data_IF_992864571956
#
_entry.id   IF_992864571956
#
_cell.length_a   1.000
_cell.length_b   1.000
_cell.length_c   1.000
_cell.angle_alpha   90.00
_cell.angle_beta   90.00
_cell.angle_gamma   90.00
#
_symmetry.space_group_name_H-M   'P 1'
#
loop_
_entity.id
_entity.type
_entity.pdbx_description
1 polymer ?
#
# COMPACT_ATOMS: atom_id res chain seq x y z
N UNK A 1 -12.01 30.83 -14.21
CA UNK A 1 -10.93 30.00 -13.36
C UNK A 1 -11.59 28.73 -13.42
N UNK A 2 -11.00 27.72 -13.53
CA UNK A 2 -11.74 26.35 -13.10
C UNK A 2 -11.13 26.35 -11.72
N UNK A 3 -11.70 26.02 -10.33
CA UNK A 3 -10.64 26.04 -8.78
C UNK A 3 -9.94 24.79 -9.20
N UNK A 4 -8.79 25.06 -9.02
CA UNK A 4 -7.55 23.77 -9.47
C UNK A 4 -8.44 22.85 -7.86
N UNK A 5 -8.77 21.67 -8.76
CA UNK A 5 -9.13 20.07 -7.90
C UNK A 5 -7.75 19.95 -7.58
N UNK A 6 -7.99 20.00 -6.67
CA UNK A 6 -7.05 19.18 -5.01
C UNK A 6 -7.24 17.89 -4.50
N UNK A 7 -6.58 16.62 -4.62
CA UNK A 7 -6.98 15.53 -3.70
C UNK A 7 -5.50 15.43 -2.16
N UNK A 8 -5.99 14.96 -1.33
CA UNK A 8 -5.17 15.48 -0.45
C UNK A 8 -5.07 14.12 -0.07
N UNK A 9 -4.02 13.20 0.42
CA UNK A 9 -3.49 12.28 0.76
C UNK A 9 -2.67 12.21 1.30
N UNK A 10 -2.93 11.41 2.71
CA UNK A 10 -2.17 11.24 3.72
C UNK A 10 -1.85 9.29 3.74
N UNK A 11 -0.36 9.24 3.93
CA UNK A 11 0.22 7.72 3.84
C UNK A 11 0.12 7.52 5.89
N UNK A 12 -0.21 6.36 6.40
CA UNK A 12 0.03 6.35 7.59
C UNK A 12 0.91 4.94 7.77
N UNK A 13 1.23 4.49 7.29
CA UNK A 13 2.44 3.11 7.30
C UNK A 13 3.29 2.89 6.55
N UNK A 14 5.19 3.32 6.17
CA UNK A 14 5.66 3.03 5.36
C UNK A 14 6.97 1.73 5.39
N UNK A 15 6.01 0.87 6.70
CA UNK A 15 6.63 -0.66 6.57
C UNK A 15 5.85 -1.37 7.62
N UNK A 16 5.97 -2.54 7.67
CA UNK A 16 5.10 -3.70 8.78
C UNK A 16 5.43 -3.40 10.01
N UNK A 17 5.33 -3.26 10.75
CA UNK A 17 6.01 -2.62 12.07
C UNK A 17 5.59 -1.50 13.14
N UNK A 18 5.31 -0.13 11.36
CA UNK A 18 5.57 1.03 12.20
C UNK A 18 4.41 1.68 12.89
N UNK A 19 4.03 2.92 13.49
CA UNK A 19 2.87 3.46 14.78
C UNK A 19 2.31 2.93 14.23
N UNK A 20 1.34 2.31 15.19
CA UNK A 20 0.09 2.07 15.34
C UNK A 20 -1.45 3.10 15.06
N UNK A 21 -0.68 4.34 16.16
CA UNK A 21 -2.13 4.91 15.92
C UNK A 21 -2.08 5.98 14.92
N UNK A 22 -0.84 5.60 13.86
CA UNK A 22 -0.59 7.03 12.21
C UNK A 22 -1.74 6.81 11.56
N UNK A 23 -2.46 5.68 11.51
CA UNK A 23 -3.71 6.16 11.20
C UNK A 23 -4.81 6.75 11.34
N UNK A 24 -4.90 7.06 12.86
CA UNK A 24 -5.76 7.55 13.59
C UNK A 24 -5.13 9.28 13.60
N UNK A 25 -4.19 9.03 13.41
CA UNK A 25 -3.17 10.76 13.54
C UNK A 25 -3.39 11.48 12.26
N UNK A 26 -2.95 10.78 11.00
CA UNK A 26 -3.76 11.22 9.33
C UNK A 26 -4.82 11.60 9.62
N UNK A 27 -6.16 10.93 10.21
CA UNK A 27 -7.17 11.25 9.69
C UNK A 27 -7.75 12.20 10.65
N UNK A 28 -7.43 11.98 11.68
CA UNK A 28 -7.73 13.39 12.78
C UNK A 28 -6.70 14.78 13.04
N UNK A 29 -6.06 14.55 11.97
CA UNK A 29 -4.32 15.85 11.75
C UNK A 29 -5.42 16.81 10.48
N UNK A 30 -6.02 16.41 10.20
CA UNK A 30 -7.03 17.53 9.10
C UNK A 30 -7.83 16.55 7.81
N UNK A 31 -8.53 17.66 7.27
CA UNK A 31 -9.16 17.03 5.85
C UNK A 31 -8.25 16.35 5.02
N UNK A 32 -8.59 15.25 4.79
CA UNK A 32 -7.75 14.61 3.68
C UNK A 32 -8.98 13.71 2.79
N UNK A 33 -8.55 13.34 1.68
CA UNK A 33 -9.54 12.61 0.96
C UNK A 33 -9.23 11.35 1.09
N UNK A 34 -8.44 10.80 0.80
CA UNK A 34 -7.24 9.27 1.12
C UNK A 34 -6.39 9.26 2.03
N UNK A 35 -6.56 8.03 2.76
CA UNK A 35 -5.82 7.62 3.61
C UNK A 35 -5.25 6.61 2.76
N UNK A 36 -3.90 6.24 2.47
CA UNK A 36 -2.76 5.31 2.24
C UNK A 36 -2.30 4.21 3.21
N UNK A 37 -1.74 3.23 3.02
CA UNK A 37 -0.59 2.83 4.11
C UNK A 37 0.05 1.97 3.10
N UNK A 38 1.24 1.85 3.28
CA UNK A 38 2.45 0.76 2.32
C UNK A 38 3.17 0.14 3.63
N UNK A 39 2.90 -1.06 3.48
CA UNK A 39 3.53 -2.23 4.44
C UNK A 39 4.18 -3.46 4.10
N UNK A 40 4.57 -2.96 2.79
CA UNK A 40 4.92 -4.59 2.11
C UNK A 40 6.51 -3.88 1.54
N UNK A 41 7.42 -4.79 1.68
CA UNK A 41 8.51 -5.48 1.34
C UNK A 41 8.97 -6.81 1.28
N UNK A 42 10.36 -6.66 0.23
CA UNK A 42 10.50 -8.20 0.26
C UNK A 42 10.56 -9.12 1.80
N UNK A 43 10.87 -8.49 2.17
CA UNK A 43 11.20 -8.60 4.25
C UNK A 43 9.75 -9.06 4.88
N UNK A 44 8.98 -8.11 4.17
CA UNK A 44 7.53 -8.35 5.09
C UNK A 44 6.96 -9.62 4.01
N UNK A 45 7.15 -9.69 3.05
CA UNK A 45 6.59 -10.73 2.42
C UNK A 45 7.13 -12.42 2.54
N UNK A 46 8.18 -12.37 3.42
CA UNK A 46 8.71 -13.41 3.80
C UNK A 46 7.92 -13.66 5.45
N UNK A 47 8.41 -12.71 6.25
CA UNK A 47 7.15 -12.70 7.18
C UNK A 47 5.80 -12.74 6.95
N UNK A 48 4.99 -12.44 6.27
CA UNK A 48 3.64 -12.90 5.94
C UNK A 48 3.30 -14.42 5.46
N UNK A 49 4.42 -14.93 4.76
CA UNK A 49 4.65 -16.20 4.46
C UNK A 49 4.92 -17.34 5.08
N UNK A 50 6.14 -16.71 6.36
CA UNK A 50 5.74 -17.19 7.67
C UNK A 50 4.73 -17.35 8.53
N UNK A 51 3.87 -16.67 8.99
CA UNK A 51 2.72 -16.44 9.41
C UNK A 51 1.46 -17.36 8.47
N UNK A 52 1.32 -17.79 7.34
CA UNK A 52 0.71 -18.75 6.87
C UNK A 52 0.97 -20.04 7.23
N UNK A 53 2.30 -20.33 6.87
CA UNK A 53 2.91 -21.53 7.41
C UNK A 53 2.75 -21.84 8.94
N UNK A 54 2.38 -21.26 9.74
CA UNK A 54 2.58 -21.07 11.48
C UNK A 54 1.03 -20.91 11.95
N UNK A 55 -0.12 -20.52 10.96
CA UNK A 55 -1.48 -19.74 11.69
C UNK A 55 -2.35 -20.27 10.47
N UNK A 56 -1.86 -20.74 9.04
CA UNK A 56 -3.17 -21.86 8.40
C UNK A 56 -3.60 -20.67 7.41
N UNK A 57 -3.97 -21.00 6.22
CA UNK A 57 -3.77 -20.26 4.60
C UNK A 57 -4.73 -18.95 4.80
N UNK A 58 -5.61 -18.93 5.83
CA UNK A 58 -6.28 -17.69 6.02
C UNK A 58 -5.60 -16.59 6.41
N UNK A 59 -3.95 -16.51 6.82
CA UNK A 59 -3.37 -15.41 6.77
C UNK A 59 -2.82 -15.22 5.86
N UNK A 60 -1.77 -14.54 5.94
CA UNK A 60 -0.82 -13.53 5.12
C UNK A 60 -0.56 -12.34 4.43
N UNK A 61 -1.68 -11.62 5.77
CA UNK A 61 -2.05 -10.22 5.17
C UNK A 61 -1.36 -9.42 6.48
N UNK A 62 -1.18 -8.14 6.92
CA UNK A 62 -0.65 -7.29 7.54
C UNK A 62 -1.87 -7.10 8.21
N UNK A 63 -1.99 -7.79 10.04
CA UNK A 63 -3.06 -7.95 10.71
C UNK A 63 -2.89 -6.66 11.95
N UNK A 64 -1.92 -6.08 11.48
CA UNK A 64 -1.70 -4.30 12.30
C UNK A 64 -2.56 -3.37 11.82
N UNK A 65 -2.71 -3.53 10.49
CA UNK A 65 -3.87 -2.71 9.71
C UNK A 65 -4.82 -2.81 10.18
N UNK A 66 -5.41 -4.14 10.33
CA UNK A 66 -7.16 -4.24 11.03
C UNK A 66 -7.31 -3.72 12.26
N UNK A 67 -6.68 -3.57 13.04
CA UNK A 67 -6.56 -3.08 14.24
C UNK A 67 -6.47 -1.04 13.88
N UNK A 68 -5.77 -0.51 12.82
CA UNK A 68 -5.35 0.75 12.42
C UNK A 68 -6.76 1.19 11.68
N UNK A 69 -7.21 0.42 10.84
CA UNK A 69 -9.22 0.62 9.78
C UNK A 69 -9.73 0.54 11.28
N UNK A 70 -10.24 -0.44 12.14
CA UNK A 70 -11.26 -0.67 13.56
C UNK A 70 -10.53 1.22 14.04
N UNK A 71 -9.82 1.83 14.46
CA UNK A 71 -9.69 3.14 15.11
C UNK A 71 -9.90 4.06 14.19
N UNK A 72 -10.29 3.95 12.86
CA UNK A 72 -11.08 4.95 11.57
C UNK A 72 -11.43 4.80 11.19
N UNK A 73 -12.26 3.45 11.20
CA UNK A 73 -13.55 3.60 10.07
C UNK A 73 -14.54 4.06 9.95
N UNK A 74 -15.00 4.44 11.15
CA UNK A 74 -16.08 5.11 11.21
C UNK A 74 -16.31 6.72 11.14
N UNK A 75 -14.96 7.24 10.98
CA UNK A 75 -14.74 8.90 10.52
C UNK A 75 -14.16 8.86 9.00
N UNK A 76 -13.15 7.80 8.84
CA UNK A 76 -13.92 7.39 7.42
C UNK A 76 -14.90 7.46 6.66
N UNK A 77 -15.90 6.71 6.74
CA UNK A 77 -17.49 6.84 6.17
C UNK A 77 -18.00 8.13 6.32
N UNK A 78 -17.66 8.41 7.93
CA UNK A 78 -18.95 10.30 7.90
C UNK A 78 -18.14 11.10 7.36
N UNK A 79 -16.60 11.13 6.66
CA UNK A 79 -16.41 12.48 6.12
C UNK A 79 -15.69 11.59 4.29
N UNK A 80 -16.43 10.48 4.04
CA UNK A 80 -16.07 10.21 3.09
C UNK A 80 -14.48 9.75 2.05
N UNK A 81 -13.78 9.48 3.52
CA UNK A 81 -12.37 9.25 3.22
C UNK A 81 -12.47 7.52 2.87
N UNK A 82 -11.27 7.78 1.61
CA UNK A 82 -11.36 6.74 0.81
C UNK A 82 -9.90 6.20 1.43
N UNK A 83 -9.57 4.54 1.27
CA UNK A 83 -8.78 3.82 2.03
C UNK A 83 -8.11 2.56 1.07
N UNK A 84 -6.86 2.83 0.87
CA UNK A 84 -6.37 2.19 -0.26
C UNK A 84 -4.94 1.76 0.48
N UNK A 85 -4.25 0.36 0.60
CA UNK A 85 -3.74 -0.11 1.10
C UNK A 85 -2.68 -1.18 0.69
N UNK A 86 -1.49 -1.64 0.51
CA UNK A 86 -1.08 -2.83 0.37
C UNK A 86 -1.13 -3.81 1.21
N UNK A 87 -1.30 -3.72 2.82
CA UNK A 87 -1.96 -4.45 4.04
C UNK A 87 -2.00 -6.02 3.06
N UNK A 88 -2.87 -6.23 2.38
CA UNK A 88 -3.07 -7.43 1.89
C UNK A 88 -2.29 -8.38 1.36
N UNK A 89 -1.16 -8.34 1.07
CA UNK A 89 -0.22 -9.11 1.19
C UNK A 89 0.12 -10.17 0.28
N UNK A 90 0.44 -11.84 1.04
CA UNK A 90 0.13 -13.09 0.31
C UNK A 90 -1.76 -13.05 0.08
N UNK A 91 -2.85 -12.66 1.13
CA UNK A 91 -4.02 -12.74 0.76
C UNK A 91 -4.70 -11.51 0.85
N UNK A 92 -5.25 -10.62 0.29
CA UNK A 92 -6.15 -9.85 0.21
C UNK A 92 -6.87 -10.14 -0.08
N UNK A 93 -7.53 -10.90 -0.76
CA UNK A 93 -9.19 -11.57 -0.39
C UNK A 93 -9.36 -12.12 1.22
N UNK A 94 -8.34 -12.57 1.74
CA UNK A 94 -8.68 -12.98 3.06
C UNK A 94 -9.09 -11.58 3.82
N UNK A 95 -8.05 -10.91 3.77
CA UNK A 95 -8.16 -9.84 4.55
C UNK A 95 -9.16 -8.59 4.30
N UNK A 96 -9.40 -8.45 2.85
CA UNK A 96 -10.69 -8.25 2.67
C UNK A 96 -11.95 -8.43 3.66
N UNK A 97 -12.26 -10.06 3.47
CA UNK A 97 -13.48 -10.40 4.62
C UNK A 97 -13.07 -10.00 5.91
N UNK A 98 -11.75 -9.68 6.55
CA UNK A 98 -12.06 -9.61 7.77
C UNK A 98 -12.42 -7.97 8.02
N UNK A 99 -12.22 -7.61 7.23
CA UNK A 99 -12.50 -5.64 6.90
C UNK A 99 -14.29 -5.90 6.99
N UNK A 100 -14.05 -6.65 6.27
CA UNK A 100 -16.17 -6.87 6.24
C UNK A 100 -17.10 -7.16 7.26
N UNK A 101 -15.99 -8.13 7.80
CA UNK A 101 -16.74 -8.80 9.43
C UNK A 101 -16.19 -7.26 10.20
N UNK A 102 -15.39 -6.59 10.41
CA UNK A 102 -15.39 -5.26 10.99
C UNK A 102 -16.36 -4.34 11.00
N UNK A 103 -16.67 -4.09 8.93
CA UNK A 103 -17.84 -3.24 8.89
C UNK A 103 -18.77 -3.38 9.46
N UNK A 104 -18.98 -4.67 9.30
CA UNK A 104 -20.70 -5.02 9.80
C UNK A 104 -20.74 -5.32 11.92
N UNK A 105 -19.63 -5.43 12.16
CA UNK A 105 -19.69 -5.35 13.54
C UNK A 105 -19.42 -3.86 13.94
N UNK A 106 -19.31 -2.65 13.62
CA UNK A 106 -19.59 -1.27 13.29
C UNK A 106 -20.24 -0.95 13.16
N UNK A 107 -21.45 -1.48 12.27
CA UNK A 107 -22.75 -1.13 11.51
C UNK A 107 -22.36 0.05 10.79
N UNK A 108 -21.25 -0.58 9.94
CA UNK A 108 -21.01 0.92 8.65
C UNK A 108 -21.04 0.27 7.14
N UNK A 109 -21.31 1.33 6.25
CA UNK A 109 -21.66 1.02 5.07
C UNK A 109 -20.71 0.83 4.24
N UNK A 110 -19.44 0.66 4.37
CA UNK A 110 -18.54 0.69 3.46
C UNK A 110 -18.54 -0.31 3.04
N UNK A 111 -18.10 0.09 1.48
CA UNK A 111 -17.84 -1.06 -0.23
C UNK A 111 -16.78 -1.71 0.18
N UNK A 112 -16.05 -2.35 0.45
CA UNK A 112 -14.59 -3.02 0.45
C UNK A 112 -14.40 -3.87 -0.98
N UNK A 113 -13.37 -3.41 -1.66
CA UNK A 113 -12.84 -4.13 -2.63
C UNK A 113 -11.41 -5.15 -2.34
N UNK A 114 -10.97 -6.06 -3.35
CA UNK A 114 -9.84 -6.10 -3.10
C UNK A 114 -9.57 -6.68 -4.32
N UNK A 115 -7.91 -6.62 -4.81
CA UNK A 115 -7.08 -6.62 -6.23
C UNK A 115 -6.38 -7.94 -5.65
N UNK A 116 -6.04 -8.98 -6.24
CA UNK A 116 -5.53 -10.25 -6.51
C UNK A 116 -5.20 -10.74 -7.79
N UNK A 117 -3.87 -11.77 -8.14
CA UNK A 117 -3.29 -12.48 -9.53
C UNK A 117 -1.89 -11.90 -9.56
N UNK A 118 -1.62 -11.21 -8.46
CA UNK A 118 -0.07 -10.87 -8.31
C UNK A 118 0.48 -12.19 -8.00
N UNK A 119 0.45 -13.03 -7.64
CA UNK A 119 0.73 -14.32 -7.09
C UNK A 119 1.13 -15.27 -8.35
N UNK A 120 2.78 -15.23 -8.50
CA UNK A 120 3.37 -15.89 -9.39
C UNK A 120 3.75 -17.23 -9.40
N UNK A 121 3.58 -17.43 -7.76
CA UNK A 121 3.64 -19.18 -7.13
C UNK A 121 3.65 -20.65 -7.95
N UNK A 122 1.62 -20.68 -8.40
CA UNK A 122 1.33 -21.36 -8.87
C UNK A 122 1.71 -21.32 -10.29
N UNK A 123 2.06 -20.83 -11.35
CA UNK A 123 2.47 -20.20 -12.54
C UNK A 123 3.92 -20.52 -12.83
N UNK A 124 5.21 -20.49 -11.69
CA UNK A 124 6.81 -20.74 -11.93
C UNK A 124 6.82 -21.72 -12.24
N UNK A 125 6.47 -23.08 -12.83
CA UNK A 125 6.81 -24.25 -13.25
C UNK A 125 6.57 -23.93 -14.67
N UNK A 126 5.07 -24.18 -14.91
CA UNK A 126 4.59 -23.80 -16.36
C UNK A 126 4.95 -22.10 -16.88
N UNK A 127 5.84 -21.00 -16.07
CA UNK A 127 6.50 -20.18 -16.90
C UNK A 127 7.98 -20.79 -17.75
N UNK A 128 8.24 -21.82 -16.37
CA UNK A 128 9.62 -22.29 -17.16
C UNK A 128 9.55 -23.24 -18.05
N UNK A 129 8.52 -23.93 -18.42
CA UNK A 129 8.11 -25.14 -19.41
C UNK A 129 7.92 -24.08 -20.24
N UNK A 130 7.64 -22.90 -20.60
CA UNK A 130 7.12 -21.90 -21.47
C UNK A 130 8.44 -21.27 -21.96
N UNK A 131 9.33 -21.43 -21.16
CA UNK A 131 11.27 -20.77 -21.75
C UNK A 131 10.77 -19.55 -21.20
N UNK A 132 10.40 -19.08 -20.37
CA UNK A 132 10.16 -18.01 -19.63
C UNK A 132 11.52 -17.93 -18.68
N UNK A 133 12.80 -16.75 -19.14
CA UNK A 133 13.81 -17.07 -18.54
C UNK A 133 13.76 -16.07 -16.70
N UNK A 134 13.32 -16.61 -15.65
CA UNK A 134 13.31 -15.79 -14.72
C UNK A 134 15.07 -15.96 -13.63
N UNK A 135 15.12 -14.75 -14.34
CA UNK A 135 16.78 -14.54 -13.87
C UNK A 135 17.35 -13.49 -12.43
N UNK A 136 18.16 -13.83 -11.81
CA UNK A 136 18.95 -12.60 -11.03
C UNK A 136 19.44 -11.70 -11.70
N UNK A 137 18.79 -10.57 -11.46
CA UNK A 137 19.10 -9.37 -12.40
C UNK A 137 21.03 -9.23 -12.46
N UNK A 138 21.37 -9.72 -11.13
CA UNK A 138 22.81 -9.32 -10.86
C UNK A 138 24.16 -10.31 -11.61
N UNK A 139 23.41 -11.77 -10.75
CA UNK A 139 24.43 -13.14 -11.23
C UNK A 139 24.26 -13.84 -12.85
N UNK A 140 22.56 -12.96 -13.08
CA UNK A 140 22.12 -13.59 -14.52
C UNK A 140 21.91 -15.57 -14.01
N UNK A 141 21.75 -15.91 -12.87
CA UNK A 141 21.77 -17.36 -12.97
C UNK A 141 20.15 -17.84 -12.59
N UNK A 142 19.34 -18.41 -13.35
CA UNK A 142 18.23 -18.67 -13.24
C UNK A 142 17.82 -19.02 -11.87
N UNK A 143 16.54 -18.46 -11.98
CA UNK A 143 15.56 -19.25 -10.36
C UNK A 143 15.33 -20.49 -10.24
N UNK A 144 15.92 -21.20 -10.98
CA UNK A 144 15.23 -23.08 -11.38
C UNK A 144 17.19 -23.52 -10.75
N UNK A 145 17.71 -23.09 -11.10
CA UNK A 145 19.03 -23.13 -10.45
C UNK A 145 19.86 -22.98 -9.10
N UNK A 146 18.82 -22.49 -8.12
CA UNK A 146 19.17 -22.13 -7.24
C UNK A 146 19.09 -23.23 -6.11
N UNK A 147 19.32 -23.62 -5.12
CA UNK A 147 19.36 -25.02 -3.93
C UNK A 147 18.71 -24.65 -3.46
N UNK A 148 17.90 -23.23 -3.21
CA UNK A 148 16.55 -23.28 -2.39
C UNK A 148 15.33 -22.37 -3.44
N UNK A 149 14.56 -23.69 -2.95
CA UNK A 149 13.13 -22.97 -3.07
C UNK A 149 12.63 -21.65 -2.79
N UNK A 150 11.83 -20.85 -3.93
CA UNK A 150 11.08 -19.72 -4.10
C UNK A 150 10.17 -20.15 -2.79
N UNK A 151 9.69 -19.56 -1.91
CA UNK A 151 8.87 -19.27 -1.02
C UNK A 151 7.58 -18.55 -1.49
N UNK A 152 7.86 -17.19 -2.06
CA UNK A 152 7.04 -16.07 -2.36
C UNK A 152 7.67 -15.71 -3.94
N UNK A 153 6.55 -15.28 -4.99
CA UNK A 153 6.83 -14.71 -6.15
C UNK A 153 5.51 -13.94 -6.39
N UNK A 154 6.01 -12.42 -6.62
CA UNK A 154 4.56 -12.07 -6.80
C UNK A 154 5.08 -10.85 -7.84
N UNK A 155 4.10 -10.73 -8.63
CA UNK A 155 4.39 -9.50 -9.91
C UNK A 155 4.02 -8.00 -9.21
N UNK A 156 4.30 -7.20 -9.47
CA UNK A 156 4.36 -5.85 -8.70
C UNK A 156 3.18 -4.95 -9.58
N UNK A 157 2.32 -5.20 -9.02
CA UNK A 157 0.76 -4.79 -10.23
C UNK A 157 0.89 -2.63 -9.97
N UNK A 158 0.83 -2.41 -11.13
CA UNK A 158 0.49 -0.83 -10.98
C UNK A 158 -0.89 -0.27 -10.81
N UNK A 159 -1.16 1.05 -10.60
CA UNK A 159 -2.35 1.95 -10.21
C UNK A 159 -3.42 1.30 -10.90
N UNK A 160 -3.80 0.94 -11.75
CA UNK A 160 -5.17 0.80 -12.47
C UNK A 160 -6.10 0.01 -11.70
N UNK A 161 -5.82 -1.57 -11.27
CA UNK A 161 -6.83 -2.01 -10.31
C UNK A 161 -7.25 -0.90 -9.24
N UNK A 162 -6.81 -0.41 -8.51
CA UNK A 162 -6.72 0.44 -7.66
C UNK A 162 -8.17 2.10 -8.37
N UNK A 163 -7.60 1.86 -9.14
CA UNK A 163 -8.94 3.37 -9.89
C UNK A 163 -9.79 2.51 -10.62
N UNK A 164 -10.28 1.18 -11.03
CA UNK A 164 -11.16 0.56 -11.24
C UNK A 164 -11.99 -0.03 -10.28
N UNK A 165 -11.49 -0.08 -9.06
CA UNK A 165 -11.68 -0.38 -7.67
C UNK A 165 -12.88 0.60 -7.24
N UNK A 166 -11.82 2.06 -6.81
CA UNK A 166 -12.88 3.23 -6.80
C UNK A 166 -13.52 3.60 -7.47
N UNK A 167 -13.41 3.56 -9.02
CA UNK A 167 -14.31 3.75 -10.27
C UNK A 167 -16.16 2.81 -9.99
N UNK A 168 -15.77 1.85 -9.29
CA UNK A 168 -16.84 0.93 -9.36
C UNK A 168 -17.49 1.17 -7.67
N UNK A 169 -16.94 2.16 -7.19
CA UNK A 169 -17.61 2.69 -5.82
C UNK A 169 -17.00 2.31 -4.58
N UNK A 170 -15.76 1.51 -4.47
CA UNK A 170 -15.30 0.82 -3.34
C UNK A 170 -14.79 2.10 -2.26
N UNK A 171 -14.92 1.95 -1.44
CA UNK A 171 -14.66 2.89 -0.28
C UNK A 171 -13.09 2.44 0.77
N UNK A 172 -13.19 1.33 0.55
CA UNK A 172 -11.92 0.80 1.02
C UNK A 172 -11.30 -0.34 -0.41
N UNK A 173 -10.11 -0.30 -0.93
CA UNK A 173 -9.35 -1.02 -1.13
C UNK A 173 -7.80 -2.08 -0.86
N UNK A 174 -8.09 -3.38 -1.13
CA UNK A 174 -6.92 -3.85 -0.50
C UNK A 174 -6.43 -4.42 -1.68
N UNK A 175 -4.58 -4.10 -1.61
CA UNK A 175 -4.00 -4.48 -2.69
C UNK A 175 -3.29 -5.57 -2.00
N UNK A 176 -2.67 -6.70 -2.78
CA UNK A 176 -1.29 -7.36 -2.65
C UNK A 176 -0.31 -6.57 -3.19
N UNK A 177 0.97 -7.25 -3.34
CA UNK A 177 2.21 -6.55 -4.00
C UNK A 177 1.88 -5.86 -5.09
N UNK A 178 2.33 -4.05 -5.19
CA UNK A 178 1.63 -2.93 -6.09
C UNK A 178 3.11 -2.51 -5.87
N UNK A 179 3.02 -2.09 -6.68
CA UNK A 179 4.44 -0.61 -6.55
C UNK A 179 4.06 0.36 -5.59
N UNK A 180 4.94 0.57 -4.62
CA UNK A 180 4.89 1.56 -3.72
C UNK A 180 4.06 2.70 -4.09
N UNK A 181 4.33 3.66 -4.60
CA UNK A 181 3.56 4.51 -4.95
C UNK A 181 1.90 4.65 -5.71
N UNK A 182 2.01 3.12 -6.17
CA UNK A 182 0.39 3.11 -6.85
C UNK A 182 -0.34 3.03 -5.88
N UNK A 183 -0.36 3.14 -4.58
CA UNK A 183 -1.93 3.18 -4.01
C UNK A 183 -1.63 4.73 -3.73
N UNK A 184 -1.15 5.54 -4.13
CA UNK A 184 -0.86 7.41 -4.52
C UNK A 184 -1.65 7.61 -5.78
N UNK A 185 -0.79 6.94 -7.02
CA UNK A 185 -1.43 7.16 -8.42
C UNK A 185 -3.00 6.57 -9.04
N UNK A 186 -3.09 5.68 -8.41
CA UNK A 186 -4.23 5.00 -7.97
C UNK A 186 -5.99 5.82 -7.77
N UNK A 187 -5.69 6.56 -6.90
CA UNK A 187 -6.70 7.26 -6.48
C UNK A 187 -6.78 8.58 -6.97
N UNK A 188 -5.49 9.05 -7.14
CA UNK A 188 -5.03 10.41 -7.95
C UNK A 188 -5.45 10.09 -9.34
N UNK A 189 -5.64 9.14 -10.28
CA UNK A 189 -5.98 8.84 -11.52
C UNK A 189 -7.20 8.31 -11.48
N UNK A 190 -8.39 8.54 -10.60
CA UNK A 190 -9.56 8.06 -10.19
C UNK A 190 -10.44 9.08 -10.20
N UNK A 191 -9.46 10.12 -9.19
CA UNK A 191 -10.19 11.22 -8.99
C UNK A 191 -9.98 12.57 -9.58
N UNK A 192 -9.19 12.34 -10.79
CA UNK A 192 -9.35 12.77 -11.76
C UNK A 192 -9.51 12.95 -13.12
N UNK A 193 -9.51 11.32 -13.13
CA UNK A 193 -10.03 10.71 -14.66
C UNK A 193 -9.19 10.42 -15.51
N UNK A 194 -7.70 10.43 -15.09
CA UNK A 194 -6.93 10.14 -16.25
C UNK A 194 -6.73 8.87 -16.85
N UNK A 195 -6.46 8.97 -18.31
CA UNK A 195 -6.07 7.35 -18.61
C UNK A 195 -4.28 7.13 -18.73
N UNK A 196 -4.13 6.26 -19.35
CA UNK A 196 -2.98 5.48 -18.92
C UNK A 196 -2.60 5.83 -20.10
N UNK A 197 -2.48 7.24 -21.32
CA UNK A 197 -1.08 7.93 -21.87
C UNK A 197 -1.31 9.27 -20.97
N UNK A 198 -2.23 9.89 -20.27
CA UNK A 198 -2.01 10.73 -18.96
C UNK A 198 -0.31 10.87 -18.54
N UNK A 199 0.89 10.92 -19.46
CA UNK A 199 1.89 9.97 -18.63
C UNK A 199 2.75 11.50 -18.12
N UNK A 200 2.21 12.80 -17.83
CA UNK A 200 3.22 13.48 -17.04
C UNK A 200 2.13 13.61 -15.87
N UNK A 201 0.97 13.50 -15.88
CA UNK A 201 -0.09 13.68 -14.55
C UNK A 201 0.67 12.67 -14.04
N UNK A 202 0.89 11.07 -14.93
CA UNK A 202 1.20 9.75 -14.07
C UNK A 202 2.67 10.18 -13.02
N UNK A 203 3.17 10.29 -14.31
CA UNK A 203 4.77 10.78 -13.46
C UNK A 203 4.51 11.52 -12.85
N UNK A 204 4.08 13.09 -12.22
CA UNK A 204 3.70 13.64 -11.09
C UNK A 204 3.19 12.79 -9.76
N UNK A 205 2.02 12.60 -9.86
CA UNK A 205 1.63 11.29 -8.84
C UNK A 205 2.67 10.30 -8.60
N UNK A 206 3.72 9.47 -9.65
CA UNK A 206 4.48 8.77 -9.17
C UNK A 206 5.96 9.70 -8.20
N UNK A 207 6.15 10.60 -8.65
CA UNK A 207 6.99 11.16 -7.71
C UNK A 207 6.22 11.76 -6.19
N UNK A 208 5.42 12.12 -6.36
CA UNK A 208 4.45 12.68 -5.29
C UNK A 208 4.45 11.33 -4.71
N UNK A 209 3.75 10.34 -4.89
CA UNK A 209 3.92 8.75 -4.31
C UNK A 209 5.28 8.30 -3.83
N UNK A 210 6.36 8.36 -4.32
CA UNK A 210 7.49 8.16 -3.92
C UNK A 210 7.91 8.98 -2.89
N UNK A 211 7.59 10.21 -2.61
CA UNK A 211 8.06 11.23 -1.47
C UNK A 211 7.23 11.14 -0.23
N UNK A 212 6.38 10.34 -0.69
CA UNK A 212 5.30 9.97 0.74
C UNK A 212 4.88 8.52 1.33
N UNK A 213 5.39 7.35 0.47
CA UNK A 213 5.56 6.35 0.66
C UNK A 213 5.70 5.60 1.92
N UNK A 214 7.11 5.76 2.28
CA UNK A 214 7.60 5.82 3.50
C UNK A 214 7.28 6.48 4.94
N UNK A 215 5.77 7.43 4.71
CA UNK A 215 5.40 7.72 5.79
C UNK A 215 6.11 9.19 6.30
N UNK A 216 6.44 9.29 7.17
CA UNK A 216 7.19 10.22 8.30
C UNK A 216 8.67 10.26 7.88
N UNK A 217 8.94 9.18 7.26
CA UNK A 217 10.84 9.69 6.93
C UNK A 217 11.00 11.05 5.79
N UNK A 218 10.18 11.55 5.15
CA UNK A 218 10.56 12.62 4.30
C UNK A 218 10.32 13.99 5.11
N UNK A 219 9.90 13.73 6.09
CA UNK A 219 10.06 14.50 7.41
C UNK A 219 11.06 14.09 8.70
N UNK A 220 11.81 13.21 8.31
CA UNK A 220 12.55 13.24 9.49
C UNK A 220 11.44 12.47 10.40
N UNK A 221 10.54 12.16 10.57
CA UNK A 221 9.78 11.32 11.67
C UNK A 221 10.09 10.25 11.89
N UNK A 222 10.55 9.03 11.09
CA UNK A 222 11.36 8.10 11.50
C UNK A 222 12.90 8.19 12.57
N UNK A 223 13.25 9.42 12.46
CA UNK A 223 14.74 9.36 13.20
C UNK A 223 14.20 9.65 15.20
N UNK A 224 15.29 8.53 15.31
CA UNK A 224 15.01 8.45 16.79
C UNK A 224 14.74 9.56 17.35
N UNK A 225 15.49 10.64 17.26
CA UNK A 225 15.37 12.11 18.19
C UNK A 225 14.69 13.07 17.63
N UNK A 226 14.10 12.92 16.51
CA UNK A 226 12.97 13.86 15.66
C UNK A 226 12.70 14.46 16.27
N UNK A 227 12.22 14.95 18.32
CA UNK A 227 11.42 15.50 18.67
C UNK A 227 12.87 16.83 19.23
N UNK A 228 14.08 16.75 19.01
CA UNK A 228 15.14 17.52 19.08
C UNK A 228 15.55 18.17 18.47
N UNK A 229 15.00 17.86 16.92
CA UNK A 229 15.31 18.30 15.90
C UNK A 229 14.25 19.20 15.66
N UNK A 230 14.82 20.75 15.18
CA UNK A 230 14.25 22.05 14.89
C UNK A 230 14.16 22.19 13.38
N UNK A 231 12.74 20.53 12.64
CA UNK A 231 12.45 21.08 11.82
C UNK A 231 10.98 22.00 11.02
N UNK A 232 12.03 23.30 10.81
CA UNK A 232 10.47 24.88 10.92
C UNK A 232 10.40 24.48 9.94
N UNK A 233 10.85 24.21 8.65
CA UNK A 233 10.96 23.93 7.04
C UNK A 233 10.72 22.58 6.74
N UNK A 234 9.24 22.59 5.40
CA UNK A 234 9.14 21.60 5.01
C UNK A 234 10.44 21.20 3.54
N UNK A 235 11.10 21.37 4.01
CA UNK A 235 12.57 21.37 2.89
C UNK A 235 13.51 20.76 4.00
N UNK A 236 13.27 18.99 3.76
CA UNK A 236 14.03 18.08 4.57
C UNK A 236 15.76 17.94 4.39
N UNK A 237 16.02 18.63 2.69
CA UNK A 237 16.94 18.38 2.09
C UNK A 237 18.51 19.56 2.66
N UNK A 238 17.90 20.65 3.83
CA UNK A 238 18.33 22.17 3.67
C UNK A 238 18.79 21.43 5.15
N UNK A 239 18.09 20.68 5.85
CA UNK A 239 18.26 20.30 7.19
C UNK A 239 19.22 19.15 7.68
N UNK A 240 20.51 19.80 7.22
CA UNK A 240 21.68 18.81 7.65
C UNK A 240 22.18 18.28 9.18
N UNK A 241 21.05 18.99 10.20
CA UNK A 241 21.36 18.53 11.44
C UNK A 241 20.27 17.67 11.88
N UNK A 242 19.41 17.08 11.30
CA UNK A 242 18.92 15.55 11.21
C UNK A 242 19.13 14.57 10.76
N UNK A 243 20.18 14.29 9.81
CA UNK A 243 20.83 13.30 9.12
C UNK A 243 22.34 12.95 9.99
#
# INVERSE_FOLDING_TARGET
MTKNEVIKIANCSGFYGDKLSAAKDMVDGGPIDVLTGDYLAELTMTILYNQKLKRGEDHGYVGTFLKQFKDVAEKCQQEGIKIVTNAGGLNPKGMASMIEDIVSELNLELKVAYIDGDDLMPELSKLNESGEEIKNIDTNVSLFDYDKKAVTANAYFGAWGIKEALDSGADVVICPRVTDAAVVIGPAAWKFNWQRNDYDKLAGALAAGHLIECGAQVTGGNYSFFRDCLLYTSDAADDTQCV
#
